data_IF_503096896334
#
_entry.id   IF_503096896334
#
_cell.length_a   1.000
_cell.length_b   1.000
_cell.length_c   1.000
_cell.angle_alpha   90.00
_cell.angle_beta   90.00
_cell.angle_gamma   90.00
#
_symmetry.space_group_name_H-M   'P 1'
#
loop_
_entity.id
_entity.type
_entity.pdbx_description
1 polymer ?
#
# COMPACT_ATOMS: atom_id res chain seq x y z
N UNK A 1 -36.94 62.10 -5.53
CA UNK A 1 -37.94 61.11 -5.62
C UNK A 1 -36.88 59.97 -6.71
N UNK A 2 -36.84 59.01 -6.01
CA UNK A 2 -35.37 58.37 -6.56
C UNK A 2 -36.14 56.73 -7.03
N UNK A 3 -36.51 56.52 -8.43
CA UNK A 3 -37.21 55.18 -8.83
C UNK A 3 -36.54 54.38 -8.90
N UNK A 4 -36.24 53.07 -8.66
CA UNK A 4 -35.46 51.58 -8.13
C UNK A 4 -35.93 51.10 -9.48
N UNK A 5 -35.08 50.58 -10.65
CA UNK A 5 -35.30 49.62 -11.51
C UNK A 5 -36.12 48.45 -11.02
N UNK A 6 -37.04 48.25 -10.94
CA UNK A 6 -37.55 46.67 -10.53
C UNK A 6 -36.75 45.54 -11.14
N UNK A 7 -36.31 45.62 -12.24
CA UNK A 7 -35.46 44.02 -12.67
C UNK A 7 -34.11 43.74 -11.86
N UNK A 8 -34.21 44.21 -11.21
CA UNK A 8 -32.76 44.02 -9.94
C UNK A 8 -33.13 42.87 -9.11
N UNK A 9 -34.65 43.25 -8.37
CA UNK A 9 -35.23 42.59 -7.53
C UNK A 9 -35.90 40.98 -8.09
N UNK A 10 -36.53 41.32 -9.18
CA UNK A 10 -36.70 39.91 -9.85
C UNK A 10 -35.12 38.71 -9.96
N UNK A 11 -34.03 39.85 -10.70
CA UNK A 11 -33.11 38.85 -11.10
C UNK A 11 -32.34 38.30 -9.47
N UNK A 12 -32.44 38.85 -8.47
CA UNK A 12 -32.32 38.40 -7.04
C UNK A 12 -33.30 37.38 -6.37
N UNK A 13 -34.29 37.51 -7.00
CA UNK A 13 -35.17 36.40 -6.42
C UNK A 13 -34.95 34.88 -7.33
N UNK A 14 -35.23 35.09 -8.29
CA UNK A 14 -34.63 33.46 -9.36
C UNK A 14 -33.43 33.04 -9.04
N UNK A 15 -32.26 34.13 -8.69
CA UNK A 15 -31.09 33.26 -8.47
C UNK A 15 -31.35 32.61 -7.26
N UNK A 16 -32.05 33.03 -5.89
CA UNK A 16 -32.40 32.72 -4.33
C UNK A 16 -33.14 31.53 -5.11
N UNK A 17 -34.01 31.56 -5.43
CA UNK A 17 -35.25 30.29 -6.25
C UNK A 17 -34.39 28.94 -6.29
N UNK A 18 -33.26 29.27 -7.55
CA UNK A 18 -32.18 28.44 -7.79
C UNK A 18 -31.36 27.80 -6.77
N UNK A 19 -30.74 28.73 -6.43
CA UNK A 19 -29.90 28.08 -4.87
C UNK A 19 -30.71 26.96 -4.39
N UNK A 20 -32.22 27.25 -3.56
CA UNK A 20 -32.89 26.89 -3.04
C UNK A 20 -32.97 25.20 -3.77
N UNK A 21 -33.71 25.09 -5.33
CA UNK A 21 -33.98 24.17 -5.53
C UNK A 21 -32.62 23.22 -5.81
N UNK A 22 -31.59 23.55 -5.95
CA UNK A 22 -30.22 22.77 -5.58
C UNK A 22 -29.99 22.29 -4.58
N UNK A 23 -30.13 23.05 -3.28
CA UNK A 23 -30.17 21.82 -2.22
C UNK A 23 -30.87 20.56 -1.49
N UNK A 24 -31.93 20.70 -2.47
CA UNK A 24 -33.65 20.02 -2.61
C UNK A 24 -32.79 18.37 -2.36
N UNK A 25 -31.45 17.80 -2.92
CA UNK A 25 -30.66 17.06 -3.04
C UNK A 25 -29.98 16.07 -2.01
N UNK A 26 -29.93 16.99 -0.44
CA UNK A 26 -29.39 16.60 0.51
C UNK A 26 -29.96 15.70 1.38
N UNK A 27 -31.63 16.03 1.17
CA UNK A 27 -32.33 15.15 2.47
C UNK A 27 -32.49 13.40 1.89
N UNK A 28 -31.65 12.69 1.18
CA UNK A 28 -32.09 11.67 0.60
C UNK A 28 -30.46 11.19 1.10
N UNK A 29 -29.33 11.85 1.49
CA UNK A 29 -28.65 11.10 1.77
C UNK A 29 -29.04 10.56 3.18
N UNK A 30 -28.37 9.51 3.94
CA UNK A 30 -28.05 8.39 4.50
C UNK A 30 -26.98 9.90 5.61
N UNK A 31 -27.77 10.11 6.98
CA UNK A 31 -27.18 10.42 8.08
C UNK A 31 -26.49 9.73 8.42
N UNK A 32 -25.00 10.09 9.06
CA UNK A 32 -24.17 9.45 10.00
C UNK A 32 -24.36 9.51 11.25
N UNK A 33 -24.30 7.71 11.99
CA UNK A 33 -24.36 7.37 13.34
C UNK A 33 -23.77 8.86 14.43
N UNK A 34 -24.44 9.20 15.14
CA UNK A 34 -23.91 10.12 16.36
C UNK A 34 -22.34 9.32 17.42
N UNK A 35 -22.23 8.27 17.19
CA UNK A 35 -21.04 8.03 17.47
C UNK A 35 -20.05 7.99 16.40
N UNK A 36 -19.95 8.02 15.28
CA UNK A 36 -18.93 8.22 13.99
C UNK A 36 -18.91 9.89 14.06
N UNK A 37 -19.79 10.26 14.12
CA UNK A 37 -19.87 11.99 14.07
C UNK A 37 -18.97 12.30 15.56
N UNK A 38 -19.60 11.90 16.68
CA UNK A 38 -18.85 12.27 17.78
C UNK A 38 -17.24 11.88 17.99
N UNK A 39 -17.28 10.69 17.26
CA UNK A 39 -15.58 10.33 17.41
C UNK A 39 -14.39 11.38 15.97
N UNK A 40 -14.94 11.46 15.14
CA UNK A 40 -14.77 12.35 14.55
C UNK A 40 -14.42 13.63 14.92
N UNK A 41 -15.62 13.97 15.54
CA UNK A 41 -15.00 15.86 16.21
C UNK A 41 -14.47 15.55 16.92
N UNK A 42 -14.23 14.74 18.07
CA UNK A 42 -13.14 14.61 19.22
C UNK A 42 -11.51 14.68 18.08
N UNK A 43 -11.20 13.74 17.49
CA UNK A 43 -10.40 13.58 16.98
C UNK A 43 -9.83 14.85 16.30
N UNK A 44 -10.80 15.79 15.13
CA UNK A 44 -11.00 17.22 14.71
C UNK A 44 -10.33 17.92 16.12
N UNK A 45 -10.99 18.13 17.28
CA UNK A 45 -10.26 18.95 18.63
C UNK A 45 -9.12 18.70 18.53
N UNK A 46 -8.81 17.65 18.84
CA UNK A 46 -7.75 16.99 19.28
C UNK A 46 -6.56 17.75 18.67
N UNK A 47 -6.56 17.77 16.98
CA UNK A 47 -6.07 17.77 16.12
C UNK A 47 -5.79 19.69 16.19
N UNK A 48 -6.97 20.20 16.17
CA UNK A 48 -6.52 21.22 16.15
C UNK A 48 -5.68 22.32 17.52
N UNK A 49 -5.85 21.72 18.51
CA UNK A 49 -5.22 21.50 19.64
C UNK A 49 -3.82 21.40 20.00
N UNK A 50 -3.75 20.56 18.61
CA UNK A 50 -1.79 20.34 18.72
C UNK A 50 -1.44 21.67 18.20
N UNK A 51 -0.10 21.88 18.81
CA UNK A 51 0.68 23.01 18.37
C UNK A 51 1.30 22.94 17.11
N UNK A 52 1.70 24.09 16.58
CA UNK A 52 1.88 24.26 14.86
C UNK A 52 0.61 23.89 14.15
N UNK A 53 -0.62 23.05 14.33
CA UNK A 53 -1.99 23.16 13.30
C UNK A 53 -2.43 24.77 13.23
N UNK A 54 -2.88 25.18 12.50
CA UNK A 54 -3.57 26.00 11.37
C UNK A 54 -5.13 25.89 11.46
N UNK A 55 -4.96 24.56 11.01
CA UNK A 55 -6.78 24.09 10.69
C UNK A 55 -7.07 22.48 10.85
N UNK A 56 -7.86 22.80 11.16
CA UNK A 56 -8.59 20.88 11.09
C UNK A 56 -9.84 20.69 10.97
N UNK A 57 -10.04 20.15 9.62
CA UNK A 57 -11.70 19.92 9.05
C UNK A 57 -11.85 18.52 8.58
N UNK A 58 -12.96 17.99 9.56
CA UNK A 58 -13.30 16.73 8.41
C UNK A 58 -14.86 16.36 7.48
N UNK A 59 -14.43 15.62 6.94
CA UNK A 59 -16.05 15.43 6.16
C UNK A 59 -16.11 13.79 6.14
N UNK A 60 -17.24 13.49 6.27
CA UNK A 60 -17.53 11.96 6.50
C UNK A 60 -18.72 11.54 5.06
N UNK A 61 -18.15 10.57 4.56
CA UNK A 61 -19.06 10.00 3.95
C UNK A 61 -19.34 8.42 3.58
N UNK A 62 -20.84 8.25 3.18
CA UNK A 62 -20.84 6.89 3.22
C UNK A 62 -20.15 5.94 2.49
N UNK A 63 -19.69 4.90 2.65
CA UNK A 63 -18.68 3.98 1.31
C UNK A 63 -20.02 3.35 0.81
N UNK A 64 -19.88 3.57 -0.38
CA UNK A 64 -20.72 3.03 -1.12
C UNK A 64 -21.02 1.18 -1.16
N UNK A 65 -22.54 1.17 -0.73
CA UNK A 65 -22.67 -0.49 -0.07
C UNK A 65 -22.31 -1.69 -0.79
N UNK A 66 -21.22 -2.26 -0.66
CA UNK A 66 -21.50 -3.26 -0.99
C UNK A 66 -22.39 -4.44 0.19
N UNK A 67 -23.09 -5.22 0.11
CA UNK A 67 -24.71 -5.49 0.62
C UNK A 67 -24.04 -6.45 1.95
N UNK A 68 -23.23 -6.60 2.22
CA UNK A 68 -22.74 -7.48 3.06
C UNK A 68 -22.09 -6.92 4.84
N UNK A 69 -21.87 -5.29 4.33
CA UNK A 69 -21.37 -5.40 5.94
C UNK A 69 -21.55 -4.44 7.04
N UNK A 70 -21.09 -4.43 8.40
CA UNK A 70 -21.89 -4.01 9.65
C UNK A 70 -22.25 -2.53 9.48
N UNK A 71 -23.18 -1.98 10.40
CA UNK A 71 -23.49 -0.62 10.41
C UNK A 71 -22.07 0.34 10.08
N UNK A 72 -21.44 0.02 10.89
CA UNK A 72 -20.31 0.75 11.28
C UNK A 72 -19.28 0.92 9.91
N UNK A 73 -19.03 0.07 9.43
CA UNK A 73 -18.20 -0.22 8.19
C UNK A 73 -18.91 0.78 6.64
N UNK A 74 -19.90 1.47 6.91
CA UNK A 74 -20.30 2.37 5.90
C UNK A 74 -19.92 3.33 5.95
N UNK A 75 -19.07 3.81 6.96
CA UNK A 75 -18.73 5.24 6.70
C UNK A 75 -16.87 4.88 6.48
N UNK A 76 -16.24 6.54 6.02
CA UNK A 76 -15.25 7.02 6.17
C UNK A 76 -15.20 8.64 5.92
N UNK A 77 -14.07 8.60 6.85
CA UNK A 77 -13.80 10.00 7.28
C UNK A 77 -12.78 10.33 6.77
N UNK A 78 -12.49 11.94 6.28
CA UNK A 78 -11.38 11.88 5.44
C UNK A 78 -11.08 13.32 6.33
N UNK A 79 -9.74 13.71 6.95
CA UNK A 79 -9.62 15.17 8.19
C UNK A 79 -8.11 15.81 7.10
N UNK A 80 -8.69 16.78 7.31
CA UNK A 80 -8.25 17.84 6.39
C UNK A 80 -7.01 18.73 7.26
N UNK A 81 -5.65 17.96 7.15
CA UNK A 81 -4.87 19.05 8.45
C UNK A 81 -4.48 20.42 7.77
N UNK A 82 -4.38 21.17 8.21
CA UNK A 82 -3.26 22.21 7.42
C UNK A 82 -2.10 23.24 8.79
N UNK A 83 -0.77 23.01 8.69
CA UNK A 83 -0.09 23.19 9.78
C UNK A 83 0.60 24.46 9.05
N UNK A 84 0.95 25.49 10.03
CA UNK A 84 2.30 26.00 10.03
C UNK A 84 3.89 26.25 10.39
N UNK A 85 3.64 24.52 10.95
CA UNK A 85 4.64 24.47 11.50
C UNK A 85 6.10 24.30 11.03
N UNK A 86 7.11 24.33 11.52
CA UNK A 86 8.41 24.64 10.81
C UNK A 86 8.98 23.36 10.67
N UNK A 87 9.70 22.96 9.72
CA UNK A 87 10.07 21.94 8.83
C UNK A 87 10.67 20.93 9.85
N UNK A 88 10.98 21.36 11.18
CA UNK A 88 11.47 21.06 12.37
C UNK A 88 10.92 20.01 13.10
N UNK A 89 9.64 20.85 13.37
CA UNK A 89 8.40 19.88 14.50
C UNK A 89 7.69 19.00 13.41
N UNK A 90 7.70 19.09 11.98
CA UNK A 90 7.03 17.55 11.43
C UNK A 90 6.91 16.76 11.61
N UNK A 91 8.00 16.06 11.82
CA UNK A 91 7.73 14.49 12.28
C UNK A 91 7.00 14.57 13.31
N UNK A 92 7.29 15.18 14.58
CA UNK A 92 6.75 15.01 15.93
C UNK A 92 5.21 15.01 16.07
N UNK A 93 4.82 16.29 15.07
CA UNK A 93 3.35 16.42 14.55
C UNK A 93 2.73 15.52 13.86
N UNK A 94 3.44 14.59 12.57
CA UNK A 94 2.65 13.87 12.24
C UNK A 94 2.06 12.89 13.14
N UNK A 95 3.26 12.45 13.91
CA UNK A 95 3.17 10.95 15.08
C UNK A 95 1.95 11.40 15.96
N UNK A 96 1.56 12.85 16.42
CA UNK A 96 0.79 13.34 16.96
C UNK A 96 -0.51 13.22 16.26
N UNK A 97 -0.65 14.14 15.59
CA UNK A 97 -1.80 13.96 14.32
C UNK A 97 -2.42 12.36 14.00
N UNK A 98 -1.61 11.38 13.87
CA UNK A 98 -1.44 9.95 13.70
C UNK A 98 -2.23 9.28 14.87
N UNK A 99 -1.49 9.53 16.05
CA UNK A 99 -2.24 9.17 17.19
C UNK A 99 -3.54 9.82 17.64
N UNK A 100 -4.11 10.91 17.06
CA UNK A 100 -5.53 11.30 17.20
C UNK A 100 -6.59 10.48 16.25
N UNK A 101 -5.67 10.34 15.00
CA UNK A 101 -6.43 9.75 14.05
C UNK A 101 -7.36 7.98 14.44
N UNK A 102 -6.29 7.48 14.61
CA UNK A 102 -6.05 6.56 15.51
C UNK A 102 -7.32 5.94 16.55
N UNK A 103 -7.60 7.25 17.32
CA UNK A 103 -8.64 7.04 18.40
C UNK A 103 -9.85 6.85 17.54
N UNK A 104 -10.35 8.03 16.40
CA UNK A 104 -11.16 7.88 15.89
C UNK A 104 -11.64 6.62 15.17
N UNK A 105 -10.55 5.67 14.46
CA UNK A 105 -10.58 4.63 14.02
C UNK A 105 -11.72 3.49 14.89
N UNK A 106 -11.34 3.76 16.18
CA UNK A 106 -12.06 2.93 16.90
C UNK A 106 -13.83 2.74 16.03
N UNK A 107 -14.44 3.77 15.67
CA UNK A 107 -15.41 4.24 15.20
C UNK A 107 -16.05 4.21 13.85
N UNK A 108 -14.61 4.79 12.98
CA UNK A 108 -14.74 4.93 11.56
C UNK A 108 -13.85 4.91 10.57
N UNK A 109 -13.52 4.64 9.54
CA UNK A 109 -12.35 4.12 8.39
C UNK A 109 -12.10 5.42 8.51
N UNK A 110 -11.17 6.30 9.44
CA UNK A 110 -10.52 7.32 8.98
C UNK A 110 -9.17 8.15 8.60
N UNK A 111 -8.89 8.39 7.96
CA UNK A 111 -7.52 9.26 6.94
C UNK A 111 -7.16 10.80 7.32
N UNK A 112 -6.45 10.90 7.97
CA UNK A 112 -5.86 12.41 8.12
C UNK A 112 -4.94 12.73 6.58
N UNK A 113 -4.99 13.73 6.24
CA UNK A 113 -4.42 14.56 4.87
C UNK A 113 -3.47 16.02 5.31
N UNK A 114 -2.36 15.46 6.11
CA UNK A 114 -1.82 16.57 6.55
C UNK A 114 -0.83 17.71 5.34
N UNK A 115 -0.84 18.74 5.56
CA UNK A 115 -0.72 19.86 4.71
C UNK A 115 0.24 20.93 4.91
N UNK A 116 1.68 20.75 4.59
CA UNK A 116 2.70 20.99 4.74
C UNK A 116 2.88 22.68 3.75
N UNK A 117 2.87 23.37 3.69
CA UNK A 117 3.07 24.47 2.26
C UNK A 117 4.56 24.73 2.04
N UNK A 118 4.73 24.77 1.24
CA UNK A 118 6.36 25.40 0.79
C UNK A 118 6.57 26.90 1.60
N UNK A 119 7.70 26.87 1.89
CA UNK A 119 8.62 27.90 2.55
C UNK A 119 9.90 27.85 1.48
N UNK A 120 9.66 29.06 0.79
CA UNK A 120 10.22 29.53 0.12
C UNK A 120 10.47 28.84 -1.31
N UNK A 121 11.52 28.63 -1.65
CA UNK A 121 12.10 27.41 -2.84
C UNK A 121 11.63 26.15 -2.87
N UNK A 122 11.31 25.90 -1.49
CA UNK A 122 11.23 24.19 -1.53
C UNK A 122 9.53 23.79 -2.07
N UNK A 123 9.22 22.31 -1.67
CA UNK A 123 8.00 21.94 -2.56
C UNK A 123 6.88 21.59 -0.99
N UNK A 124 5.50 21.35 -1.61
CA UNK A 124 4.57 21.65 -0.66
C UNK A 124 4.78 20.08 -0.49
N UNK A 125 4.20 19.81 0.76
CA UNK A 125 3.59 18.05 1.94
C UNK A 125 2.37 18.11 1.39
N UNK A 126 1.79 16.52 0.97
CA UNK A 126 0.71 16.05 0.93
C UNK A 126 1.32 14.90 1.99
N UNK A 127 1.00 14.76 2.97
CA UNK A 127 1.53 13.41 3.83
C UNK A 127 -0.43 12.84 4.36
N UNK A 128 -0.55 11.67 3.40
CA UNK A 128 -1.34 11.00 3.86
C UNK A 128 -1.37 9.67 5.21
N UNK A 129 -1.88 9.98 6.01
CA UNK A 129 -2.27 9.34 7.25
C UNK A 129 -3.14 8.28 7.34
N UNK A 130 -2.88 6.68 6.95
CA UNK A 130 -3.87 5.89 7.30
C UNK A 130 -3.84 5.37 8.99
N UNK A 131 -4.13 5.11 9.81
CA UNK A 131 -3.98 4.60 10.43
C UNK A 131 -4.44 2.87 9.99
N UNK A 132 -2.93 2.65 9.71
CA UNK A 132 -2.57 1.06 9.45
C UNK A 132 -3.95 0.10 9.99
N UNK A 133 -4.83 -1.13 9.60
CA UNK A 133 -4.93 -2.08 10.22
C UNK A 133 -4.06 -2.80 10.26
N UNK A 134 -3.74 -2.78 11.74
CA UNK A 134 -3.12 -3.41 12.77
C UNK A 134 -4.10 -5.11 12.43
N UNK A 135 -4.01 -5.82 11.26
CA UNK A 135 -4.88 -7.37 11.70
C UNK A 135 -3.62 -8.22 12.20
N UNK A 136 -3.95 -8.83 12.86
CA UNK A 136 -2.75 -9.54 14.29
C UNK A 136 -2.74 -8.89 15.35
N UNK A 137 -3.71 -8.89 16.33
CA UNK A 137 -3.62 -8.81 17.82
C UNK A 137 -1.83 -8.21 18.47
N UNK A 138 -1.65 -6.94 17.60
CA UNK A 138 -1.17 -6.19 18.66
C UNK A 138 -1.91 -5.47 19.64
N UNK A 139 -1.57 -5.33 20.89
CA UNK A 139 -2.46 -4.05 21.29
C UNK A 139 -3.32 -3.14 20.97
N UNK A 140 -3.65 -2.89 21.21
CA UNK A 140 -4.43 -1.26 20.31
C UNK A 140 -3.62 -0.44 20.54
N UNK A 141 -2.66 -0.31 21.62
CA UNK A 141 -1.55 0.41 22.35
C UNK A 141 -0.55 0.34 21.09
N UNK A 142 0.12 -0.99 20.62
CA UNK A 142 1.01 -1.15 19.84
C UNK A 142 0.79 -0.62 18.48
N UNK A 143 -0.28 -0.98 18.13
CA UNK A 143 -1.43 -0.74 16.80
C UNK A 143 -1.00 0.99 16.39
N UNK A 144 -1.33 1.38 17.64
CA UNK A 144 -1.02 3.11 17.53
C UNK A 144 0.25 4.00 17.82
N UNK A 145 1.18 2.52 18.47
CA UNK A 145 2.76 3.15 18.59
C UNK A 145 3.47 3.11 17.30
N UNK A 146 3.43 1.97 16.41
CA UNK A 146 3.13 1.54 15.29
C UNK A 146 3.04 2.64 14.07
N UNK A 147 1.69 2.90 14.08
CA UNK A 147 0.90 4.18 13.36
C UNK A 147 1.66 5.41 13.46
N UNK A 148 2.09 5.75 14.72
CA UNK A 148 2.33 6.82 15.03
C UNK A 148 4.04 6.64 14.59
N UNK A 149 4.99 5.97 14.82
CA UNK A 149 6.72 5.80 14.75
C UNK A 149 6.51 5.64 13.35
N UNK A 150 5.75 5.23 12.33
CA UNK A 150 5.65 5.23 10.76
C UNK A 150 5.26 6.73 10.44
N UNK A 151 3.77 7.47 10.75
CA UNK A 151 4.03 8.75 10.59
C UNK A 151 5.15 9.47 10.25
N UNK A 152 6.13 9.69 11.83
CA UNK A 152 6.97 10.48 11.46
C UNK A 152 8.26 10.06 10.67
N UNK A 153 8.62 8.47 10.42
CA UNK A 153 9.56 8.05 9.38
C UNK A 153 8.96 8.53 7.90
N UNK A 154 8.04 8.69 7.54
CA UNK A 154 6.75 9.28 6.57
C UNK A 154 7.28 10.82 6.54
N UNK A 155 6.94 11.39 7.28
CA UNK A 155 7.07 12.86 7.49
C UNK A 155 8.56 13.14 7.21
N UNK A 156 9.62 12.52 7.71
CA UNK A 156 10.84 12.60 7.38
C UNK A 156 11.80 12.51 6.59
N UNK A 157 10.89 10.61 5.46
CA UNK A 157 11.25 11.27 4.35
C UNK A 157 10.50 12.11 3.44
N UNK A 158 9.31 12.95 3.77
CA UNK A 158 8.80 14.12 2.53
C UNK A 158 9.65 15.18 3.01
N UNK A 159 10.42 15.24 4.24
CA UNK A 159 11.10 16.41 4.11
C UNK A 159 12.26 16.59 3.46
N UNK A 160 13.08 15.15 3.68
CA UNK A 160 14.12 15.21 2.77
C UNK A 160 13.92 15.21 1.28
N UNK A 161 12.62 14.25 0.53
CA UNK A 161 12.40 15.17 -0.66
C UNK A 161 11.77 16.59 -1.47
N UNK A 162 11.54 17.05 0.01
CA UNK A 162 10.94 18.38 -0.59
C UNK A 162 12.48 19.38 -0.53
N UNK A 163 14.03 18.66 0.02
CA UNK A 163 14.87 19.48 -0.65
C UNK A 163 15.49 19.47 -1.75
N UNK A 164 14.96 18.64 -2.43
CA UNK A 164 15.13 18.26 -4.44
C UNK A 164 15.03 19.36 -5.00
N UNK A 165 15.80 19.17 -5.87
CA UNK A 165 15.56 20.69 -6.87
C UNK A 165 14.97 20.13 -7.74
N UNK A 166 14.27 21.16 -8.09
CA UNK A 166 12.96 21.63 -8.74
C UNK A 166 11.58 20.43 -8.30
N UNK A 167 11.72 20.17 -7.03
CA UNK A 167 10.63 19.65 -6.77
C UNK A 167 9.39 20.69 -6.31
N UNK A 168 7.97 20.07 -6.49
CA UNK A 168 6.98 21.08 -6.65
C UNK A 168 5.93 20.61 -5.40
N UNK A 169 5.94 19.90 -5.60
CA UNK A 169 5.34 18.77 -4.39
C UNK A 169 5.48 17.71 -4.00
N UNK A 170 5.57 16.93 -2.79
CA UNK A 170 5.75 15.74 -2.22
C UNK A 170 4.46 15.40 -1.28
N UNK A 171 4.07 13.90 -1.71
CA UNK A 171 2.56 13.34 -1.75
C UNK A 171 3.39 12.28 -0.98
N UNK A 172 3.34 11.54 0.30
CA UNK A 172 3.39 10.53 1.19
C UNK A 172 2.57 10.00 1.59
N UNK A 173 2.17 8.97 1.70
CA UNK A 173 0.98 8.12 2.00
C UNK A 173 1.56 6.71 2.92
N UNK A 174 0.51 6.86 3.66
CA UNK A 174 0.82 5.44 4.60
C UNK A 174 -0.08 4.28 3.75
N UNK A 175 1.06 3.04 3.16
CA UNK A 175 0.48 1.96 2.14
C UNK A 175 1.51 1.44 1.45
N UNK A 176 0.89 0.77 0.51
CA UNK A 176 2.25 0.10 -0.98
C UNK A 176 1.97 1.10 -1.69
N UNK A 177 1.74 2.50 -1.46
CA UNK A 177 1.46 3.50 -2.94
C UNK A 177 2.80 3.94 -3.02
N UNK A 178 3.73 3.94 -3.83
CA UNK A 178 5.28 4.89 -3.58
C UNK A 178 4.75 5.98 -3.48
N UNK A 179 6.09 6.39 -2.68
CA UNK A 179 6.26 7.98 -2.10
C UNK A 179 6.33 9.12 -3.91
N UNK A 180 5.16 9.87 -4.29
CA UNK A 180 5.54 10.61 -5.27
C UNK A 180 6.29 11.73 -5.02
N UNK A 181 6.88 12.54 -6.03
CA UNK A 181 7.56 13.14 -6.38
C UNK A 181 7.17 14.32 -7.38
N UNK A 182 6.61 15.33 -7.21
CA UNK A 182 6.49 16.02 -7.97
C UNK A 182 7.16 17.39 -8.54
N UNK A 183 7.54 17.13 -10.05
CA UNK A 183 8.61 18.26 -10.38
C UNK A 183 8.17 19.18 -11.40
N UNK A 184 8.93 20.62 -11.68
CA UNK A 184 8.61 21.53 -12.37
C UNK A 184 8.02 21.18 -13.68
N UNK A 185 8.84 20.52 -14.16
CA UNK A 185 8.90 20.09 -15.73
C UNK A 185 9.16 18.52 -16.14
N UNK A 186 9.26 17.78 -17.46
CA UNK A 186 9.44 17.04 -17.69
C UNK A 186 11.33 17.00 -18.16
N UNK A 187 11.99 18.37 -18.20
CA UNK A 187 12.95 18.35 -18.33
C UNK A 187 14.17 17.95 -16.90
N UNK A 188 13.48 17.80 -16.14
CA UNK A 188 13.92 17.74 -14.53
C UNK A 188 14.24 16.32 -14.03
N UNK A 189 13.64 15.47 -15.27
CA UNK A 189 13.06 14.22 -14.58
C UNK A 189 14.10 13.44 -14.07
N UNK A 190 15.35 13.65 -15.31
CA UNK A 190 16.75 12.70 -15.33
C UNK A 190 17.45 13.26 -14.32
N UNK A 191 17.48 14.53 -13.92
CA UNK A 191 18.85 15.07 -12.71
C UNK A 191 18.06 14.50 -11.59
N UNK A 192 16.51 14.71 -11.81
CA UNK A 192 15.92 14.56 -10.25
C UNK A 192 16.43 13.11 -9.97
N UNK A 193 16.16 12.17 -10.47
CA UNK A 193 16.28 10.52 -10.54
C UNK A 193 17.55 10.26 -10.20
N UNK A 194 18.56 11.04 -10.75
CA UNK A 194 20.32 10.97 -10.43
C UNK A 194 20.26 11.43 -9.32
N UNK A 195 19.83 13.02 -8.53
CA UNK A 195 19.76 13.47 -7.28
C UNK A 195 19.11 12.44 -6.39
N UNK A 196 18.02 11.66 -6.40
CA UNK A 196 17.71 10.79 -5.50
C UNK A 196 17.98 9.82 -4.91
N UNK A 197 18.82 9.53 -5.92
CA UNK A 197 19.86 8.29 -6.05
C UNK A 197 20.90 8.31 -4.87
N UNK A 198 21.75 9.88 -4.77
CA UNK A 198 22.54 10.06 -3.72
C UNK A 198 21.37 10.67 -2.21
N UNK A 199 20.68 10.65 -1.86
CA UNK A 199 19.96 10.61 -0.63
C UNK A 199 20.24 9.68 -0.06
N UNK A 200 21.32 9.96 1.15
CA UNK A 200 21.31 8.87 2.38
C UNK A 200 19.94 7.32 2.62
N UNK A 201 18.75 8.16 2.69
CA UNK A 201 17.72 7.14 2.68
C UNK A 201 17.24 6.45 1.39
N UNK A 202 17.61 6.90 0.48
CA UNK A 202 16.88 6.28 -1.09
C UNK A 202 17.03 5.01 -0.83
N UNK A 203 15.93 4.02 -1.47
CA UNK A 203 16.11 2.61 -1.54
C UNK A 203 16.16 2.07 -0.46
N UNK A 204 15.40 2.45 1.09
CA UNK A 204 15.24 2.34 2.29
C UNK A 204 14.05 2.67 2.62
N UNK A 205 12.87 2.16 3.53
CA UNK A 205 11.70 2.68 4.27
C UNK A 205 10.56 3.20 3.51
N UNK A 206 10.18 4.31 3.65
CA UNK A 206 9.87 5.14 2.76
C UNK A 206 9.88 5.87 1.50
N UNK A 207 11.02 5.46 1.81
CA UNK A 207 12.18 5.86 0.21
C UNK A 207 12.20 4.73 -0.55
N UNK A 208 12.02 3.49 -0.57
CA UNK A 208 12.71 2.09 -0.80
C UNK A 208 12.11 2.43 -2.54
N UNK A 209 11.13 2.84 -2.85
CA UNK A 209 10.99 3.33 -4.10
C UNK A 209 9.99 5.01 -3.86
N UNK A 210 10.44 5.86 -5.37
CA UNK A 210 9.94 7.16 -5.49
C UNK A 210 9.08 7.12 -6.55
N UNK A 211 7.90 7.68 -6.94
CA UNK A 211 7.31 7.66 -8.08
C UNK A 211 8.00 9.69 -8.30
N UNK A 212 8.23 9.98 -9.64
CA UNK A 212 8.75 11.14 -9.88
C UNK A 212 7.57 11.80 -10.57
N UNK A 213 6.77 12.73 -11.13
CA UNK A 213 5.72 12.85 -11.83
C UNK A 213 5.86 14.41 -12.33
N UNK A 214 6.14 14.58 -13.43
CA UNK A 214 5.79 15.98 -14.41
C UNK A 214 4.83 16.04 -15.19
N UNK A 215 4.20 17.11 -15.31
CA UNK A 215 3.73 17.76 -16.67
C UNK A 215 3.80 19.07 -17.26
N UNK A 216 4.25 18.64 -18.73
CA UNK A 216 4.17 19.77 -19.72
C UNK A 216 3.31 20.76 -19.81
N UNK A 217 3.58 21.90 -20.04
CA UNK A 217 2.47 23.29 -20.55
C UNK A 217 1.52 22.51 -21.48
N UNK A 218 1.94 21.88 -21.97
CA UNK A 218 0.99 21.31 -23.26
C UNK A 218 -0.47 19.88 -22.61
N UNK A 219 -0.22 19.83 -21.30
CA UNK A 219 -0.78 18.75 -20.33
C UNK A 219 -0.54 17.07 -20.58
N UNK A 220 0.44 17.10 -21.04
CA UNK A 220 1.13 16.36 -21.24
C UNK A 220 2.15 15.40 -19.81
N UNK A 221 1.83 13.80 -19.33
CA UNK A 221 2.25 13.51 -17.78
C UNK A 221 3.18 13.06 -18.28
N UNK A 222 4.13 12.67 -17.20
CA UNK A 222 5.32 11.83 -17.16
C UNK A 222 5.53 10.91 -15.69
N UNK A 223 5.10 9.98 -15.50
CA UNK A 223 5.52 9.30 -14.26
C UNK A 223 6.70 8.08 -13.93
N UNK A 224 7.77 7.93 -13.39
CA UNK A 224 8.70 7.10 -13.50
C UNK A 224 9.37 7.07 -11.87
N UNK A 225 8.73 5.47 -11.69
CA UNK A 225 8.72 4.87 -10.41
C UNK A 225 10.50 4.37 -10.09
N UNK A 226 11.25 4.83 -9.96
CA UNK A 226 12.89 4.83 -9.82
C UNK A 226 12.88 4.07 -8.07
N UNK A 227 13.82 3.39 -7.85
CA UNK A 227 13.97 2.42 -6.89
C UNK A 227 16.11 2.34 -7.08
N UNK A 228 16.61 1.76 -6.07
CA UNK A 228 18.10 1.66 -6.43
C UNK A 228 18.23 1.14 -7.51
N UNK A 229 17.93 0.37 -7.98
CA UNK A 229 18.29 -0.26 -9.15
C UNK A 229 17.67 -0.23 -10.60
N UNK A 230 16.48 0.31 -10.63
CA UNK A 230 15.67 0.76 -12.00
C UNK A 230 14.65 1.74 -11.66
N UNK A 231 15.14 3.20 -12.90
CA UNK A 231 15.31 2.52 -13.97
C UNK A 231 16.98 2.43 -14.10
N UNK A 232 17.70 1.83 -14.85
CA UNK A 232 19.37 2.05 -15.01
C UNK A 232 19.54 3.78 -15.60
N UNK A 233 21.09 3.88 -15.61
CA UNK A 233 21.00 5.29 -15.91
C UNK A 233 20.97 5.69 -17.35
N UNK A 234 21.27 4.65 -18.31
CA UNK A 234 20.75 4.73 -19.52
C UNK A 234 19.23 4.96 -19.76
N UNK A 235 18.74 4.06 -18.83
CA UNK A 235 17.31 3.60 -18.99
C UNK A 235 16.54 5.32 -19.15
N UNK A 236 16.95 5.52 -17.48
CA UNK A 236 16.55 7.19 -16.83
C UNK A 236 17.12 8.12 -18.05
N UNK A 237 17.78 8.71 -18.82
CA UNK A 237 18.04 8.98 -20.06
C UNK A 237 17.34 9.19 -20.84
N UNK A 238 16.60 7.94 -21.19
CA UNK A 238 15.79 7.69 -22.46
C UNK A 238 14.65 8.25 -22.12
N UNK A 239 14.37 7.56 -20.67
CA UNK A 239 12.81 8.26 -19.99
C UNK A 239 13.06 9.94 -20.27
N UNK A 240 13.77 10.62 -19.65
CA UNK A 240 14.25 11.96 -19.98
C UNK A 240 13.83 12.29 -21.33
N UNK A 241 14.73 11.69 -22.09
CA UNK A 241 14.10 11.92 -23.53
C UNK A 241 12.82 12.08 -23.99
N UNK A 242 12.43 11.24 -23.68
CA UNK A 242 10.91 10.81 -23.76
C UNK A 242 9.60 12.02 -23.70
N UNK A 243 10.31 11.76 -22.23
CA UNK A 243 8.90 12.83 -21.17
C UNK A 243 9.12 14.18 -21.69
N UNK A 244 9.99 14.60 -23.02
CA UNK A 244 10.44 16.13 -22.77
C UNK A 244 9.91 16.06 -24.88
N UNK A 245 9.32 14.66 -25.16
CA UNK A 245 9.05 14.95 -26.80
C UNK A 245 7.65 15.63 -26.46
N UNK A 246 7.23 16.54 -27.73
CA UNK A 246 6.03 17.10 -27.82
C UNK A 246 4.66 15.63 -28.88
N UNK A 247 5.60 15.19 -29.28
CA UNK A 247 4.83 13.95 -29.84
C UNK A 247 3.92 12.78 -28.59
N UNK A 248 4.45 12.75 -27.42
CA UNK A 248 4.51 11.90 -26.10
C UNK A 248 3.39 12.60 -25.83
N UNK A 249 1.84 12.49 -25.46
CA UNK A 249 1.08 12.54 -24.11
C UNK A 249 0.90 12.18 -22.90
N UNK A 250 1.37 10.82 -22.87
CA UNK A 250 1.79 9.92 -21.12
C UNK A 250 2.53 9.26 -22.10
N UNK A 251 3.58 9.22 -20.50
CA UNK A 251 4.54 8.32 -20.42
C UNK A 251 4.44 8.08 -18.65
N UNK A 252 4.35 6.48 -18.76
CA UNK A 252 4.70 5.41 -17.34
C UNK A 252 5.60 4.74 -17.31
N UNK A 253 6.24 4.59 -16.57
CA UNK A 253 7.11 3.79 -15.67
C UNK A 253 7.58 3.35 -14.90
N UNK A 254 7.22 2.19 -14.72
CA UNK A 254 7.03 1.09 -13.44
C UNK A 254 8.36 0.14 -13.00
N UNK A 255 9.02 1.26 -12.33
CA UNK A 255 9.83 0.34 -12.01
C UNK A 255 10.27 -0.64 -10.81
N UNK A 256 9.05 -0.83 -9.79
CA UNK A 256 8.98 -1.45 -8.47
C UNK A 256 8.37 -2.59 -9.02
N UNK A 257 8.58 -3.66 -8.10
CA UNK A 257 8.23 -5.01 -7.82
C UNK A 257 7.07 -4.80 -7.24
N UNK A 258 5.96 -5.14 -7.84
CA UNK A 258 4.82 -4.82 -6.67
C UNK A 258 4.36 -6.23 -5.74
N UNK A 259 4.53 -6.01 -4.17
CA UNK A 259 4.67 -7.02 -3.12
C UNK A 259 4.02 -8.04 -3.44
N UNK A 260 4.50 -9.37 -3.60
CA UNK A 260 3.67 -10.42 -3.89
C UNK A 260 3.50 -11.78 -2.47
N UNK A 261 2.52 -12.11 -3.12
CA UNK A 261 2.23 -12.94 -2.00
C UNK A 261 3.24 -13.86 -1.93
N UNK A 262 3.79 -14.34 -0.66
CA UNK A 262 4.47 -15.54 -0.09
C UNK A 262 4.06 -16.80 -1.35
N UNK A 263 5.39 -17.00 -2.24
CA UNK A 263 5.04 -18.55 -2.79
C UNK A 263 4.23 -18.27 -4.27
N UNK A 264 4.17 -16.85 -4.55
CA UNK A 264 4.09 -16.34 -6.24
C UNK A 264 5.15 -16.44 -6.75
N UNK A 265 5.45 -17.37 -7.81
CA UNK A 265 6.66 -17.30 -8.47
C UNK A 265 6.30 -15.88 -9.68
N UNK A 266 5.69 -15.05 -9.40
CA UNK A 266 6.23 -13.66 -10.29
C UNK A 266 6.90 -13.59 -11.05
N UNK A 267 7.27 -13.70 -12.38
CA UNK A 267 7.60 -13.26 -13.24
C UNK A 267 7.55 -11.79 -13.56
N UNK A 268 7.50 -10.87 -12.05
CA UNK A 268 7.97 -9.01 -12.36
C UNK A 268 9.00 -8.76 -13.29
N UNK A 269 8.51 -7.86 -14.12
CA UNK A 269 9.14 -6.80 -14.59
C UNK A 269 9.01 -6.10 -15.00
N UNK A 270 9.94 -4.63 -14.77
CA UNK A 270 9.63 -3.11 -15.07
C UNK A 270 9.09 -3.09 -16.73
N UNK A 271 8.12 -2.18 -16.63
CA UNK A 271 7.01 -1.43 -17.77
C UNK A 271 6.95 -0.26 -18.21
N UNK A 272 7.93 0.05 -18.77
CA UNK A 272 7.05 1.03 -19.78
C UNK A 272 5.88 1.48 -20.40
N UNK A 273 5.07 2.67 -20.80
CA UNK A 273 3.73 2.53 -20.80
C UNK A 273 3.86 3.92 -21.76
N UNK A 274 3.56 4.18 -22.84
CA UNK A 274 3.98 5.30 -23.72
C UNK A 274 2.39 5.33 -24.69
N UNK A 275 1.80 6.75 -24.51
CA UNK A 275 0.88 7.18 -25.52
C UNK A 275 1.03 8.44 -26.34
N UNK A 276 1.07 8.13 -27.58
CA UNK A 276 1.54 8.91 -28.49
C UNK A 276 1.36 9.75 -29.51
N UNK A 277 0.81 10.98 -29.96
CA UNK A 277 -0.08 11.42 -30.18
C UNK A 277 -0.62 11.02 -31.51
N UNK A 278 0.02 10.31 -32.25
CA UNK A 278 0.18 9.85 -33.97
C UNK A 278 0.62 8.41 -33.89
N UNK A 279 0.02 7.84 -35.05
CA UNK A 279 0.99 6.07 -35.60
C UNK A 279 2.15 6.53 -35.82
N UNK A 280 2.48 7.28 -36.70
CA UNK A 280 3.98 7.90 -36.68
C UNK A 280 4.98 8.04 -35.79
N UNK A 281 4.14 8.55 -34.85
CA UNK A 281 5.18 8.81 -33.37
C UNK A 281 5.07 7.51 -32.78
N UNK A 282 4.24 6.76 -32.91
CA UNK A 282 4.16 5.47 -31.93
C UNK A 282 5.18 4.70 -32.40
N UNK A 283 5.20 5.26 -34.03
CA UNK A 283 6.61 3.64 -34.51
C UNK A 283 7.70 4.44 -34.19
N UNK A 284 7.98 5.63 -34.46
CA UNK A 284 9.63 6.11 -34.47
C UNK A 284 9.91 6.31 -32.81
N UNK A 285 9.02 6.03 -31.79
CA UNK A 285 9.00 5.87 -30.07
C UNK A 285 9.66 4.09 -30.34
N UNK A 286 8.67 3.29 -30.75
CA UNK A 286 9.01 1.61 -31.02
C UNK A 286 10.31 1.72 -31.48
N UNK A 287 10.42 2.23 -31.88
CA UNK A 287 11.70 1.89 -32.86
C UNK A 287 12.89 2.46 -32.35
N UNK A 288 12.43 3.53 -31.32
CA UNK A 288 13.73 3.73 -30.32
C UNK A 288 13.58 3.28 -29.27
N UNK A 289 12.75 2.56 -29.13
CA UNK A 289 12.92 1.60 -27.95
C UNK A 289 12.98 0.19 -28.25
N UNK A 290 13.05 -0.14 -29.66
CA UNK A 290 13.85 -1.60 -29.95
C UNK A 290 15.58 -1.36 -30.29
N UNK A 291 15.42 -0.41 -30.66
CA UNK A 291 17.07 -0.36 -31.39
C UNK A 291 17.79 0.54 -29.62
N UNK A 292 17.51 0.78 -28.86
CA UNK A 292 18.18 1.33 -27.60
C UNK A 292 19.48 0.01 -26.81
N UNK A 293 20.12 0.17 -27.01
CA UNK A 293 21.38 -0.66 -26.63
C UNK A 293 20.92 -0.61 -24.71
N UNK A 294 20.82 -1.34 -24.71
CA UNK A 294 20.77 -1.40 -23.07
C UNK A 294 21.60 -2.01 -22.43
N UNK A 295 22.31 -0.74 -21.88
CA UNK A 295 23.55 -1.17 -20.65
C UNK A 295 23.01 -1.45 -19.12
N UNK A 296 21.98 -2.67 -19.53
CA UNK A 296 21.87 -3.57 -18.58
C UNK A 296 23.08 -4.15 -18.06
N UNK A 297 23.54 -4.32 -17.01
CA UNK A 297 24.68 -4.78 -16.83
C UNK A 297 23.75 -6.51 -16.76
N UNK A 298 24.50 -7.54 -16.75
CA UNK A 298 24.40 -8.81 -16.63
C UNK A 298 24.57 -8.90 -15.40
N UNK A 299 24.01 -9.40 -14.91
CA UNK A 299 23.74 -9.20 -12.45
C UNK A 299 23.51 -8.22 -12.25
N UNK A 300 22.33 -7.41 -12.73
CA UNK A 300 21.90 -6.14 -11.81
C UNK A 300 20.68 -6.49 -10.78
N UNK A 301 20.08 -8.00 -11.23
CA UNK A 301 18.62 -8.69 -10.60
C UNK A 301 17.59 -7.28 -11.13
N UNK A 302 17.59 -6.99 -11.89
CA UNK A 302 16.22 -6.32 -13.08
C UNK A 302 15.62 -6.66 -13.88
N UNK A 303 15.19 -7.63 -14.23
CA UNK A 303 14.98 -8.30 -16.26
C UNK A 303 14.46 -6.86 -16.71
N UNK A 304 14.72 -7.38 -18.01
CA UNK A 304 14.55 -6.64 -19.26
C UNK A 304 13.06 -5.60 -19.29
N UNK A 305 13.14 -4.30 -19.20
CA UNK A 305 11.68 -3.63 -19.48
C UNK A 305 11.04 -3.62 -20.46
N UNK A 306 10.03 -4.80 -19.97
CA UNK A 306 8.27 -4.50 -21.32
C UNK A 306 8.03 -3.06 -21.56
N UNK A 307 7.95 -3.21 -22.87
CA UNK A 307 7.45 -1.43 -23.55
C UNK A 307 6.00 -1.90 -23.59
N UNK A 308 4.91 -0.99 -23.90
CA UNK A 308 3.55 -0.71 -24.86
C UNK A 308 3.97 0.71 -25.31
N UNK A 309 3.45 0.78 -26.71
CA UNK A 309 3.40 2.45 -27.27
C UNK A 309 2.15 2.38 -27.82
N UNK A 310 1.30 3.15 -27.29
CA UNK A 310 0.10 3.40 -28.17
C UNK A 310 -0.29 4.33 -28.87
N UNK A 311 -1.27 4.77 -29.74
CA UNK A 311 -1.70 5.87 -30.48
C UNK A 311 -3.04 6.13 -30.84
N UNK A 312 -4.00 7.28 -30.90
CA UNK A 312 -5.22 6.85 -30.97
C UNK A 312 -5.46 7.37 -32.18
N UNK A 313 -6.41 6.28 -33.05
CA UNK A 313 -6.63 6.33 -34.58
C UNK A 313 -8.07 6.23 -34.84
N UNK A 314 -8.62 6.53 -35.49
CA UNK A 314 -10.16 6.41 -36.49
C UNK A 314 -10.08 4.87 -36.32
N UNK A 315 -10.74 4.00 -35.36
CA UNK A 315 -11.32 3.00 -35.81
C UNK A 315 -10.49 1.56 -34.52
N UNK A 316 -9.34 1.59 -34.64
CA UNK A 316 -8.73 0.70 -33.60
C UNK A 316 -7.24 1.45 -32.83
N UNK A 317 -6.94 1.12 -31.99
CA UNK A 317 -5.75 1.68 -31.64
C UNK A 317 -4.33 1.11 -31.59
N UNK A 318 -3.84 1.88 -32.32
CA UNK A 318 -2.47 1.53 -32.65
C UNK A 318 -1.75 1.27 -31.57
N UNK A 319 -1.29 -0.48 -31.59
CA UNK A 319 -0.92 -0.71 -30.12
C UNK A 319 0.50 -1.39 -30.68
N UNK A 320 1.77 -1.28 -30.36
CA UNK A 320 3.13 -2.36 -30.34
C UNK A 320 3.31 -2.73 -28.63
N UNK A 321 3.79 -3.62 -28.67
CA UNK A 321 4.54 -4.17 -27.35
C UNK A 321 5.85 -4.46 -27.71
N UNK A 322 7.11 -4.91 -26.77
CA UNK A 322 7.76 -5.56 -26.98
C UNK A 322 8.68 -5.57 -25.32
N UNK A 323 9.87 -5.39 -25.76
CA UNK A 323 11.25 -5.26 -24.42
C UNK A 323 12.16 -4.53 -24.92
N UNK A 324 12.30 -3.94 -24.14
CA UNK A 324 13.31 -2.61 -24.85
C UNK A 324 14.79 -2.73 -25.11
N UNK A 325 15.17 -2.74 -26.15
CA UNK A 325 16.49 -2.89 -26.73
C UNK A 325 16.23 -4.76 -27.82
N UNK A 326 15.20 -4.97 -27.89
CA UNK A 326 15.37 -6.37 -28.35
C UNK A 326 14.44 -6.07 -29.66
N UNK A 327 14.24 -6.64 -31.28
CA UNK A 327 13.42 -6.43 -32.29
C UNK A 327 12.08 -6.96 -31.53
N UNK A 328 10.86 -6.18 -32.08
CA UNK A 328 9.48 -6.40 -32.16
C UNK A 328 9.46 -7.99 -32.53
N UNK A 329 8.37 -8.67 -31.43
CA UNK A 329 8.45 -9.96 -31.80
C UNK A 329 9.48 -11.08 -30.92
N UNK A 330 10.49 -10.79 -30.73
CA UNK A 330 11.20 -11.60 -29.50
C UNK A 330 10.42 -12.14 -28.62
N UNK A 331 10.45 -13.37 -28.22
CA UNK A 331 9.99 -14.23 -26.97
C UNK A 331 10.59 -13.18 -25.80
N UNK A 332 9.10 -13.17 -24.87
CA UNK A 332 10.17 -13.09 -23.31
C UNK A 332 11.36 -13.40 -23.30
N UNK A 333 11.98 -12.31 -22.96
CA UNK A 333 13.73 -12.77 -22.43
C UNK A 333 13.64 -13.77 -20.97
N UNK A 334 14.85 -14.58 -21.09
CA UNK A 334 14.33 -15.37 -19.48
C UNK A 334 16.37 -14.68 -18.76
N UNK A 335 15.52 -13.67 -17.98
CA UNK A 335 16.91 -12.63 -17.36
C UNK A 335 15.75 -12.27 -16.37
N UNK A 336 15.22 -12.88 -15.95
CA UNK A 336 14.69 -13.59 -14.59
C UNK A 336 16.14 -13.85 -13.76
N UNK A 337 16.59 -13.30 -13.01
CA UNK A 337 17.71 -13.76 -11.90
C UNK A 337 16.52 -14.11 -10.88
N UNK A 338 16.31 -15.46 -10.85
CA UNK A 338 15.69 -15.85 -9.40
C UNK A 338 15.96 -14.64 -8.36
N UNK A 339 15.06 -14.04 -7.42
CA UNK A 339 15.59 -13.61 -6.73
C UNK A 339 16.35 -14.56 -6.04
N UNK A 340 17.38 -13.80 -5.59
CA UNK A 340 18.44 -14.90 -4.68
C UNK A 340 17.70 -14.99 -3.48
N UNK A 341 18.01 -16.54 -3.85
CA UNK A 341 17.98 -16.95 -2.39
C UNK A 341 19.30 -16.66 -2.22
N UNK A 342 18.83 -16.21 -0.28
CA UNK A 342 20.50 -15.45 0.14
C UNK A 342 21.56 -16.41 0.06
N UNK A 343 22.27 -15.79 -1.16
CA UNK A 343 23.20 -16.47 -0.82
C UNK A 343 24.20 -15.63 0.11
N UNK A 344 24.10 -16.77 1.15
CA UNK A 344 25.32 -16.26 2.51
C UNK A 344 26.00 -15.18 2.24
N UNK A 345 25.74 -14.28 2.68
CA UNK A 345 26.40 -12.51 2.59
C UNK A 345 27.85 -12.68 2.77
N UNK A 346 28.83 -12.33 1.22
CA UNK A 346 29.91 -12.59 1.81
C UNK A 346 30.07 -10.77 2.43
N UNK A 347 31.21 -11.89 3.41
CA UNK A 347 30.90 -11.30 4.59
C UNK A 347 31.14 -9.62 4.69
N UNK A 348 30.11 -8.89 5.03
CA UNK A 348 30.25 -7.33 5.89
C UNK A 348 30.86 -8.27 6.97
N UNK A 349 32.18 -6.99 7.58
CA UNK A 349 32.59 -7.51 8.84
C UNK A 349 31.73 -8.36 9.71
N UNK A 350 31.66 -9.32 10.23
CA UNK A 350 31.28 -10.06 11.63
C UNK A 350 31.11 -9.40 12.77
N UNK A 351 29.64 -8.51 12.47
CA UNK A 351 29.11 -8.13 13.77
C UNK A 351 28.73 -8.68 14.81
N UNK A 352 29.08 -9.81 15.54
CA UNK A 352 28.62 -10.72 16.77
C UNK A 352 27.96 -10.29 17.60
N UNK A 353 27.86 -8.80 17.72
CA UNK A 353 26.56 -8.66 18.49
C UNK A 353 24.90 -8.17 17.55
N UNK A 354 25.18 -8.06 15.99
CA UNK A 354 24.36 -7.87 15.19
C UNK A 354 23.30 -9.74 15.12
N UNK A 355 24.24 -10.31 14.77
CA UNK A 355 23.76 -12.02 14.91
C UNK A 355 23.06 -12.25 16.36
N UNK A 356 23.75 -12.36 17.50
CA UNK A 356 23.05 -12.33 18.58
C UNK A 356 21.63 -11.70 18.61
N UNK A 357 21.60 -10.25 18.03
CA UNK A 357 20.28 -9.34 18.26
C UNK A 357 19.22 -10.64 17.14
N UNK A 358 20.07 -11.10 15.87
CA UNK A 358 18.81 -11.30 14.69
C UNK A 358 18.31 -12.85 15.64
N UNK A 359 19.27 -13.68 16.33
CA UNK A 359 19.13 -14.71 16.98
C UNK A 359 17.81 -14.31 18.27
N UNK A 360 18.24 -13.62 18.74
CA UNK A 360 17.60 -13.35 20.20
C UNK A 360 15.61 -13.08 19.36
N UNK A 361 15.50 -12.38 18.22
CA UNK A 361 14.35 -11.66 18.01
C UNK A 361 14.13 -12.82 17.01
N UNK A 362 14.34 -13.96 16.56
CA UNK A 362 13.83 -15.15 15.82
C UNK A 362 13.10 -15.51 16.41
N UNK A 363 14.39 -16.26 17.94
CA UNK A 363 13.62 -17.17 18.99
C UNK A 363 12.29 -16.14 19.62
N UNK A 364 12.34 -15.03 20.24
CA UNK A 364 11.48 -14.42 20.39
C UNK A 364 9.64 -14.24 19.42
N UNK A 365 9.83 -14.53 17.91
CA UNK A 365 9.09 -14.32 17.11
C UNK A 365 8.41 -16.04 17.12
N UNK A 366 9.43 -16.72 16.88
CA UNK A 366 8.78 -18.48 17.58
C UNK A 366 8.52 -18.26 19.03
N UNK A 367 8.12 -17.72 19.53
CA UNK A 367 7.53 -17.88 21.27
C UNK A 367 6.47 -17.55 20.88
N UNK A 368 6.57 -16.49 19.95
CA UNK A 368 5.07 -15.48 19.86
C UNK A 368 4.45 -16.31 19.04
N UNK A 369 4.62 -16.88 18.14
CA UNK A 369 3.66 -17.59 17.28
C UNK A 369 3.71 -18.96 17.64
N UNK A 370 4.13 -19.33 18.62
CA UNK A 370 3.54 -20.73 19.63
C UNK A 370 2.47 -20.61 20.65
N UNK A 371 2.56 -19.09 21.36
CA UNK A 371 1.71 -18.78 22.04
C UNK A 371 0.08 -18.63 21.03
N UNK A 372 0.64 -18.22 19.71
CA UNK A 372 -0.81 -17.72 18.53
C UNK A 372 -1.63 -18.64 18.13
N UNK A 373 -0.50 -20.07 17.74
CA UNK A 373 -1.15 -21.41 17.23
C UNK A 373 -1.67 -21.78 18.32
N UNK A 374 -1.85 -21.38 19.77
CA UNK A 374 -2.31 -22.52 20.97
C UNK A 374 -3.39 -21.39 20.97
N UNK A 375 -3.95 -20.45 20.79
CA UNK A 375 -4.55 -19.88 21.07
C UNK A 375 -5.65 -19.98 20.12
N UNK A 376 -5.13 -19.64 18.74
CA UNK A 376 -6.32 -20.05 17.81
C UNK A 376 -6.95 -21.30 18.21
N UNK A 377 -6.21 -22.46 17.99
CA UNK A 377 -6.82 -23.72 18.20
C UNK A 377 -7.81 -23.68 19.34
N UNK A 378 -7.24 -23.21 20.73
CA UNK A 378 -8.28 -23.01 21.65
C UNK A 378 -9.73 -22.43 21.69
N UNK A 379 -9.16 -21.28 20.94
CA UNK A 379 -10.58 -20.14 20.68
C UNK A 379 -11.42 -20.79 19.46
N UNK A 380 -10.63 -21.69 18.72
CA UNK A 380 -11.72 -23.02 17.78
C UNK A 380 -12.71 -23.72 18.21
N UNK A 381 -11.90 -24.58 19.62
CA UNK A 381 -12.92 -25.07 20.41
C UNK A 381 -13.84 -24.62 21.30
N UNK A 382 -13.66 -23.23 21.38
CA UNK A 382 -14.86 -22.25 21.97
C UNK A 382 -15.36 -21.76 20.96
N UNK A 383 -15.49 -21.61 19.84
CA UNK A 383 -16.20 -21.51 18.22
C UNK A 383 -17.29 -22.09 18.06
N UNK A 384 -16.41 -23.70 18.25
CA UNK A 384 -17.01 -25.15 18.21
C UNK A 384 -18.10 -25.33 19.64
N UNK A 385 -17.63 -24.78 20.33
CA UNK A 385 -18.60 -25.17 21.75
C UNK A 385 -18.30 -26.57 22.51
N UNK A 386 -17.24 -26.98 21.50
CA UNK A 386 -16.45 -28.26 22.51
C UNK A 386 -15.17 -27.79 22.68
N UNK A 387 -14.21 -28.13 23.51
CA UNK A 387 -12.61 -27.96 23.63
C UNK A 387 -11.97 -29.63 23.14
N UNK A 388 -10.65 -29.11 21.76
CA UNK A 388 -9.76 -30.84 22.64
C UNK A 388 -8.84 -30.05 23.00
N UNK A 389 -7.84 -31.13 22.77
CA UNK A 389 -6.60 -31.26 23.19
C UNK A 389 -5.41 -30.42 22.11
N UNK A 390 -5.05 -28.98 21.95
CA UNK A 390 -4.22 -29.07 21.17
C UNK A 390 -2.61 -29.57 21.21
N UNK A 391 -1.91 -30.38 19.90
CA UNK A 391 -0.99 -30.18 19.77
C UNK A 391 0.01 -29.31 19.23
N UNK A 392 0.93 -28.35 19.98
CA UNK A 392 1.49 -27.51 19.32
C UNK A 392 3.25 -28.02 19.20
N UNK A 393 3.95 -27.80 18.29
CA UNK A 393 4.91 -27.92 18.52
C UNK A 393 6.07 -27.00 17.48
N UNK A 394 7.58 -26.67 17.50
CA UNK A 394 8.23 -26.07 16.81
C UNK A 394 8.95 -27.01 15.62
N UNK A 395 8.52 -26.83 14.58
CA UNK A 395 9.24 -28.09 13.69
C UNK A 395 10.24 -27.09 12.46
N UNK A 396 11.46 -27.68 11.78
CA UNK A 396 11.82 -27.21 10.59
C UNK A 396 11.29 -27.24 9.34
N UNK A 397 11.32 -26.19 8.61
CA UNK A 397 11.22 -25.31 7.42
C UNK A 397 11.21 -26.67 6.33
N UNK A 398 10.53 -27.15 5.71
CA UNK A 398 10.67 -27.79 4.63
C UNK A 398 11.50 -27.95 3.31
N UNK A 399 11.70 -26.51 2.93
CA UNK A 399 12.02 -25.76 1.71
C UNK A 399 12.95 -25.17 2.24
N UNK A 400 13.55 -24.58 3.00
CA UNK A 400 14.29 -23.33 3.12
C UNK A 400 15.03 -23.41 5.02
N UNK A 401 16.01 -23.30 5.36
CA UNK A 401 16.80 -23.51 6.64
C UNK A 401 15.91 -22.40 7.68
N UNK A 402 15.12 -23.04 8.63
CA UNK A 402 14.46 -22.27 9.68
C UNK A 402 13.72 -23.37 10.32
N UNK A 403 12.96 -22.41 11.34
CA UNK A 403 11.74 -23.20 12.10
C UNK A 403 10.58 -22.31 11.93
N UNK A 404 9.14 -23.32 11.93
CA UNK A 404 8.15 -22.76 12.30
C UNK A 404 7.37 -23.31 13.55
N UNK A 405 5.87 -22.68 13.55
CA UNK A 405 5.02 -23.28 14.61
C UNK A 405 3.80 -24.15 13.55
N UNK A 406 3.74 -25.50 13.97
CA UNK A 406 2.99 -26.19 13.42
C UNK A 406 2.07 -26.86 14.82
N UNK A 407 0.50 -26.53 15.01
CA UNK A 407 -0.49 -27.07 15.93
C UNK A 407 -1.80 -27.91 15.15
N UNK A 408 -1.88 -28.76 15.84
CA UNK A 408 -3.56 -29.00 15.25
C UNK A 408 -3.99 -29.57 16.90
N UNK A 409 -5.16 -29.67 16.33
CA UNK A 409 -6.43 -30.01 17.42
C UNK A 409 -7.72 -31.00 16.39
N UNK A 410 -8.26 -32.00 17.27
CA UNK A 410 -9.58 -32.53 17.44
C UNK A 410 -10.43 -32.25 18.29
N UNK A 411 -11.27 -31.55 17.63
CA UNK A 411 -12.45 -31.25 18.25
C UNK A 411 -13.67 -32.18 17.98
N UNK A 412 -14.03 -32.30 19.29
CA UNK A 412 -15.52 -34.39 19.17
C UNK A 412 -16.73 -33.69 19.34
N UNK A 413 -16.67 -32.87 17.93
CA UNK A 413 -18.14 -32.27 17.78
C UNK A 413 -19.28 -33.39 18.55
N UNK A 414 -18.83 -34.40 17.67
CA UNK A 414 -20.17 -35.42 17.69
C UNK A 414 -20.74 -35.73 19.06
N UNK A 415 -19.90 -35.38 20.03
CA UNK A 415 -20.44 -35.54 21.72
C UNK A 415 -21.46 -34.43 22.20
N UNK A 416 -21.46 -33.53 21.46
CA UNK A 416 -22.09 -32.04 21.32
C UNK A 416 -23.54 -31.41 20.22
N UNK A 417 -23.38 -32.98 19.18
CA UNK A 417 -24.40 -32.31 18.34
C UNK A 417 -24.05 -33.65 17.00
N UNK A 418 -25.26 -34.26 16.46
CA UNK A 418 -25.51 -35.43 15.73
C UNK A 418 -24.91 -34.41 14.11
N UNK A 419 -24.85 -33.78 14.11
CA UNK A 419 -24.71 -32.85 12.74
C UNK A 419 -23.28 -31.96 12.87
N UNK A 420 -21.96 -32.00 12.01
CA UNK A 420 -20.91 -31.55 12.00
C UNK A 420 -21.04 -29.41 11.60
N UNK A 421 -22.15 -29.84 10.68
CA UNK A 421 -22.40 -28.28 9.98
C UNK A 421 -22.25 -26.96 10.47
N UNK A 422 -23.14 -26.72 11.45
CA UNK A 422 -23.16 -25.67 12.31
C UNK A 422 -21.86 -25.37 13.05
N UNK A 423 -21.25 -25.71 13.91
CA UNK A 423 -19.83 -25.54 14.28
C UNK A 423 -18.58 -25.41 13.03
N UNK A 424 -18.64 -26.35 12.42
CA UNK A 424 -17.94 -25.90 10.94
C UNK A 424 -18.00 -24.61 10.10
N UNK A 425 -19.48 -24.35 10.23
CA UNK A 425 -19.86 -23.10 9.78
C UNK A 425 -19.64 -22.12 10.65
N UNK A 426 -19.40 -22.18 11.77
CA UNK A 426 -19.23 -20.85 12.89
C UNK A 426 -17.39 -20.55 12.92
N UNK A 427 -16.84 -22.02 12.99
CA UNK A 427 -15.57 -21.93 12.87
C UNK A 427 -14.56 -20.77 11.72
N UNK A 428 -15.40 -21.53 10.61
CA UNK A 428 -14.83 -21.29 8.87
C UNK A 428 -15.71 -19.32 8.95
N UNK A 429 -16.77 -18.80 9.30
CA UNK A 429 -16.81 -17.66 9.75
C UNK A 429 -15.97 -16.92 10.77
N UNK A 430 -15.47 -17.40 11.70
CA UNK A 430 -14.71 -17.20 12.65
C UNK A 430 -13.12 -16.23 11.77
N UNK A 431 -12.97 -17.99 11.20
CA UNK A 431 -11.45 -17.55 10.20
C UNK A 431 -11.32 -16.65 9.17
N UNK A 432 -12.45 -16.16 8.61
CA UNK A 432 -12.64 -15.47 7.32
C UNK A 432 -12.74 -14.15 7.86
N UNK A 433 -13.24 -13.43 9.63
CA UNK A 433 -13.14 -13.01 10.08
C UNK A 433 -11.94 -12.33 10.37
N UNK A 434 -11.04 -13.52 10.71
CA UNK A 434 -9.50 -12.89 10.84
C UNK A 434 -8.75 -12.95 9.24
N UNK A 435 -9.30 -12.71 8.39
CA UNK A 435 -8.83 -12.49 7.35
C UNK A 435 -8.09 -14.03 6.34
N UNK A 436 -8.76 -15.14 6.90
CA UNK A 436 -8.26 -16.19 6.02
C UNK A 436 -9.47 -16.56 4.98
N UNK A 437 -8.63 -16.48 3.76
CA UNK A 437 -10.02 -17.31 2.65
C UNK A 437 -9.22 -18.56 2.24
N UNK A 438 -10.51 -18.75 1.92
CA UNK A 438 -10.50 -20.74 1.23
C UNK A 438 -9.61 -20.69 0.00
N UNK A 439 -8.12 -21.18 -0.41
CA UNK A 439 -7.78 -21.25 -0.96
C UNK A 439 -7.57 -22.15 -1.81
N UNK A 440 -7.66 -23.20 -0.97
CA UNK A 440 -7.42 -25.14 -1.88
C UNK A 440 -8.53 -25.88 -1.20
N UNK A 441 -8.42 -27.04 -2.06
CA UNK A 441 -9.21 -28.54 -1.16
C UNK A 441 -8.66 -29.49 -1.94
N UNK A 442 -8.35 -30.13 -1.24
CA UNK A 442 -7.63 -31.69 -1.11
C UNK A 442 -7.62 -32.37 -0.20
N UNK A 443 -8.29 -33.78 -1.24
CA UNK A 443 -8.94 -34.98 0.09
C UNK A 443 -9.64 -34.99 1.20
N UNK A 444 -10.51 -33.87 0.61
CA UNK A 444 -11.48 -33.44 1.71
C UNK A 444 -10.71 -32.50 2.97
N UNK A 445 -9.65 -32.16 2.60
CA UNK A 445 -8.86 -31.22 3.36
C UNK A 445 -9.14 -29.74 3.10
N UNK A 446 -9.86 -28.73 3.54
CA UNK A 446 -9.67 -27.45 3.35
C UNK A 446 -8.71 -26.86 3.43
N UNK A 447 -8.08 -25.91 2.68
CA UNK A 447 -7.17 -24.77 3.20
C UNK A 447 -7.32 -23.61 3.33
N UNK A 448 -7.27 -22.77 3.95
CA UNK A 448 -7.58 -21.59 4.28
C UNK A 448 -5.78 -20.59 4.58
N UNK A 449 -5.50 -19.63 3.16
CA UNK A 449 -4.57 -19.03 3.67
C UNK A 449 -4.93 -17.53 4.16
N UNK A 450 -3.97 -17.17 5.04
CA UNK A 450 -4.19 -15.46 5.44
C UNK A 450 -3.80 -14.63 4.69
N UNK A 451 -4.49 -13.60 4.46
CA UNK A 451 -4.18 -12.25 3.20
C UNK A 451 -3.32 -11.54 3.57
N UNK A 452 -3.29 -11.50 4.59
CA UNK A 452 -2.42 -10.26 5.89
C UNK A 452 -0.77 -11.09 6.16
N UNK A 453 -0.23 -10.40 4.99
CA UNK A 453 1.13 -10.92 4.93
C UNK A 453 2.12 -10.23 6.55
N UNK A 454 1.59 -9.56 7.08
CA UNK A 454 2.36 -9.35 8.79
C UNK A 454 1.99 -10.60 9.69
N UNK A 455 0.79 -10.86 9.32
CA UNK A 455 0.63 -12.04 10.09
C UNK A 455 1.43 -13.26 10.18
N UNK A 456 1.99 -13.60 11.35
CA UNK A 456 2.57 -14.96 11.62
C UNK A 456 2.08 -16.19 11.20
N UNK A 457 0.67 -16.42 11.32
CA UNK A 457 0.12 -17.73 10.42
C UNK A 457 -0.27 -17.63 8.80
N UNK A 458 0.81 -18.28 8.52
CA UNK A 458 0.59 -18.93 7.23
C UNK A 458 -0.71 -19.77 6.17
N UNK A 459 -0.96 -20.49 7.45
CA UNK A 459 -2.22 -21.53 6.51
C UNK A 459 -2.81 -22.33 8.10
N UNK A 460 -4.38 -22.36 7.60
CA UNK A 460 -5.25 -22.98 8.27
C UNK A 460 -5.49 -24.60 7.62
N UNK A 461 -5.59 -25.66 8.03
CA UNK A 461 -6.39 -26.50 7.61
C UNK A 461 -7.26 -27.10 8.50
N UNK A 462 -8.77 -27.56 7.66
CA UNK A 462 -10.18 -28.24 8.03
C UNK A 462 -10.21 -29.54 7.33
N UNK A 463 -10.74 -30.10 8.24
CA UNK A 463 -11.20 -31.71 8.04
C UNK A 463 -12.05 -32.24 8.73
N UNK A 464 -13.15 -32.42 7.84
CA UNK A 464 -14.09 -33.78 9.12
C UNK A 464 -13.45 -34.77 9.22
N UNK A 465 -13.65 -35.78 9.75
CA UNK A 465 -13.31 -36.83 10.59
C UNK A 465 -14.36 -37.61 11.19
N UNK A 466 -13.92 -39.08 11.57
CA UNK A 466 -15.08 -39.66 12.38
C UNK A 466 -15.21 -39.34 13.76
N UNK A 467 -13.54 -39.04 13.86
CA UNK A 467 -13.91 -38.56 15.70
C UNK A 467 -14.28 -37.02 15.99
N UNK A 468 -14.59 -36.51 14.78
CA UNK A 468 -14.93 -34.89 14.89
C UNK A 468 -14.52 -34.37 13.59
N UNK A 469 -13.86 -32.73 14.32
CA UNK A 469 -13.17 -31.50 12.96
C UNK A 469 -11.52 -31.82 13.53
N UNK A 470 -10.81 -32.03 12.34
CA UNK A 470 -9.78 -31.72 12.48
C UNK A 470 -9.20 -30.77 12.28
N UNK A 471 -8.52 -29.59 12.53
CA UNK A 471 -7.78 -28.30 12.63
C UNK A 471 -6.48 -28.26 12.68
N UNK A 472 -5.94 -27.85 11.42
CA UNK A 472 -4.34 -27.59 11.34
C UNK A 472 -4.14 -26.07 11.76
N UNK A 473 -3.04 -25.59 11.97
CA UNK A 473 -2.42 -24.38 11.81
C UNK A 473 -1.00 -24.43 11.96
N UNK A 474 -0.48 -23.42 10.79
CA UNK A 474 0.62 -23.50 10.32
C UNK A 474 1.67 -21.88 10.45
N UNK A 475 2.56 -21.56 10.93
CA UNK A 475 2.93 -20.53 10.56
C UNK A 475 4.32 -20.40 9.88
N UNK A 476 4.73 -18.78 9.45
CA UNK A 476 5.70 -18.75 8.19
C UNK A 476 6.89 -19.46 8.75
N UNK A 477 8.04 -19.15 8.18
CA UNK A 477 9.35 -19.88 8.56
C UNK A 477 10.23 -18.56 8.82
N UNK A 478 10.90 -19.25 10.04
CA UNK A 478 11.78 -17.93 10.68
C UNK A 478 12.88 -18.45 10.37
N UNK A 479 13.94 -17.69 9.66
CA UNK A 479 15.29 -18.08 9.52
C UNK A 479 15.66 -18.54 10.76
N UNK A 480 16.75 -19.49 10.71
CA UNK A 480 17.79 -19.59 11.65
C UNK A 480 19.00 -19.56 11.32
N UNK A 481 19.71 -18.58 11.74
CA UNK A 481 21.01 -18.35 11.45
C UNK A 481 21.94 -19.26 12.27
N UNK A 482 22.19 -20.17 11.44
CA UNK A 482 23.24 -21.29 12.03
C UNK A 482 24.55 -20.71 11.96
#
# INVERSE_FOLDING_TARGET
>A
MFRWPGRLLARLAALLALAVALSGCSLLAPTSPDSVTTAVDDAVEAIRATAGVTSATAQITPLEASAFSALNDFWTASIEVKIEADAADFAPLAETVAGHVASARESVDATAIVRLPAAGTGADIVLALHAGEAVGMTTREMARATAQTRAGELADAALTLRQVEHATRVTVADGATPTTLTVESPDALGSVIAELRTLPQFATGALSAVTVTARAPSGATSSVTTTAASPSPGLSSLLSELATRTDVDDLTYSGQRSPEAPGAASTWRPSLRVLAQTPQSAQAITELLTDFETAQPAGSGVPRASFTVLAPTNGSDYERDGFIGLALGSPTPDDYVDAPQPEATDAAPDDPEADARARDAADQQLQADVVRVTELLADAGDTAGIRGVPTVAITACESEPGEHVRGSVVLPIFEITDSPMAPADALIRSWTDLGFVATDRAMGTDRYTQQDESDSLRWLTFRGTADGLSLGAESVCIASDG
#
